data_IF_618918898891
#
_entry.id   IF_618918898891
#
_cell.length_a   1.000
_cell.length_b   1.000
_cell.length_c   1.000
_cell.angle_alpha   90.00
_cell.angle_beta   90.00
_cell.angle_gamma   90.00
#
_symmetry.space_group_name_H-M   'P 1'
#
loop_
_entity.id
_entity.type
_entity.pdbx_description
1 polymer ?
#
# COMPACT_ATOMS: atom_id res chain seq x y z
N UNK A 1 3.24 -3.26 -12.76
CA UNK A 1 3.31 -1.88 -12.87
C UNK A 1 4.63 -1.66 -13.81
N UNK A 2 5.78 -2.53 -13.27
CA UNK A 2 6.73 -2.07 -13.98
C UNK A 2 6.31 -2.70 -15.21
N UNK A 3 5.84 -3.51 -16.17
CA UNK A 3 5.24 -3.35 -17.42
C UNK A 3 4.27 -2.51 -18.22
N UNK A 4 3.79 -1.87 -16.96
CA UNK A 4 3.02 -0.64 -17.56
C UNK A 4 3.56 0.18 -17.80
N UNK A 5 4.87 0.76 -17.07
CA UNK A 5 5.74 1.73 -16.64
C UNK A 5 6.95 1.38 -18.12
N UNK A 6 7.00 0.52 -18.39
CA UNK A 6 7.94 0.15 -19.64
C UNK A 6 7.66 0.85 -20.77
N UNK A 7 5.94 0.13 -20.80
CA UNK A 7 4.91 0.55 -22.26
C UNK A 7 4.92 2.14 -22.10
N UNK A 8 4.69 2.43 -20.95
CA UNK A 8 4.51 3.98 -21.06
C UNK A 8 5.74 5.20 -21.61
N UNK A 9 6.70 4.14 -21.35
CA UNK A 9 8.31 4.70 -21.50
C UNK A 9 8.62 4.91 -22.96
N UNK A 10 8.61 3.08 -23.46
CA UNK A 10 8.47 3.37 -24.96
C UNK A 10 7.49 3.87 -25.89
N UNK A 11 6.59 4.55 -25.23
CA UNK A 11 5.25 5.28 -25.97
C UNK A 11 5.96 6.49 -25.81
N UNK A 12 6.67 6.89 -24.87
CA UNK A 12 7.05 8.49 -24.92
C UNK A 12 8.28 8.33 -26.07
N UNK A 13 9.40 7.26 -25.91
CA UNK A 13 10.30 7.44 -26.54
C UNK A 13 9.69 7.14 -28.63
N UNK A 14 8.72 6.80 -28.40
CA UNK A 14 8.14 6.40 -29.80
C UNK A 14 7.86 8.51 -30.30
N UNK A 15 7.23 8.87 -29.45
CA UNK A 15 6.86 10.67 -29.80
C UNK A 15 8.04 11.40 -30.26
N UNK A 16 8.76 11.03 -29.29
CA UNK A 16 9.59 11.70 -29.44
C UNK A 16 10.86 11.38 -30.82
N UNK A 17 10.92 10.31 -31.43
CA UNK A 17 11.34 9.96 -32.28
C UNK A 17 10.64 10.59 -33.46
N UNK A 18 9.57 11.00 -33.32
CA UNK A 18 8.76 10.74 -34.55
C UNK A 18 8.58 12.57 -34.72
N UNK A 19 9.56 13.57 -33.27
CA UNK A 19 9.74 14.82 -33.76
C UNK A 19 10.92 14.73 -34.38
N UNK A 20 12.15 14.13 -34.03
CA UNK A 20 13.61 14.41 -34.63
C UNK A 20 14.07 12.81 -33.72
N UNK A 21 15.72 12.80 -34.26
CA UNK A 21 16.55 12.19 -33.58
C UNK A 21 17.23 12.27 -32.46
N UNK A 22 16.77 11.49 -31.56
CA UNK A 22 17.31 11.52 -30.34
C UNK A 22 19.23 11.17 -30.13
N UNK A 23 19.64 10.90 -31.20
CA UNK A 23 21.06 10.90 -31.26
C UNK A 23 21.12 12.52 -30.99
N UNK A 24 20.79 13.77 -31.82
CA UNK A 24 21.10 14.92 -32.07
C UNK A 24 20.37 15.71 -30.55
N UNK A 25 19.21 15.09 -30.25
CA UNK A 25 18.65 15.63 -28.93
C UNK A 25 17.66 15.93 -29.50
N UNK A 26 16.03 15.44 -28.70
CA UNK A 26 14.85 16.21 -28.87
C UNK A 26 14.41 16.80 -28.09
N UNK A 27 13.80 18.35 -28.21
CA UNK A 27 13.25 18.99 -27.02
C UNK A 27 12.05 18.43 -26.57
N UNK A 28 11.74 18.68 -25.42
CA UNK A 28 10.75 18.06 -24.14
C UNK A 28 9.58 19.19 -24.55
N UNK A 29 9.93 20.41 -25.26
CA UNK A 29 9.41 21.54 -24.79
C UNK A 29 9.74 23.07 -24.71
N UNK A 30 8.76 23.92 -24.58
CA UNK A 30 9.59 25.27 -24.34
C UNK A 30 10.16 25.24 -22.89
N UNK A 31 11.57 25.83 -22.93
CA UNK A 31 12.53 25.29 -21.73
C UNK A 31 12.56 24.26 -20.86
N UNK A 32 11.80 22.95 -21.64
CA UNK A 32 12.06 21.75 -20.78
C UNK A 32 13.10 21.14 -20.34
N UNK A 33 14.45 21.13 -21.88
CA UNK A 33 15.72 20.68 -22.29
C UNK A 33 15.16 19.53 -22.92
N UNK A 34 16.21 18.41 -23.45
CA UNK A 34 16.06 17.65 -24.69
C UNK A 34 16.34 16.76 -23.92
N UNK A 35 15.98 15.70 -25.29
CA UNK A 35 16.63 14.23 -24.61
C UNK A 35 17.35 13.28 -25.52
N UNK A 36 18.32 13.21 -25.27
CA UNK A 36 19.49 12.08 -26.05
C UNK A 36 19.79 11.07 -25.53
N UNK A 37 19.62 10.13 -27.14
CA UNK A 37 19.92 8.56 -26.45
C UNK A 37 21.92 8.67 -26.89
N UNK A 38 22.76 8.72 -25.91
CA UNK A 38 24.03 8.39 -25.64
C UNK A 38 24.56 7.44 -25.95
N UNK A 39 25.29 7.15 -26.73
CA UNK A 39 26.18 6.09 -27.61
C UNK A 39 26.86 6.02 -26.37
N UNK A 40 27.17 4.33 -25.70
CA UNK A 40 28.64 3.43 -25.06
C UNK A 40 30.05 3.63 -26.04
N UNK A 41 30.98 3.92 -25.52
CA UNK A 41 32.22 4.12 -26.02
C UNK A 41 33.33 3.25 -25.58
N UNK A 42 33.30 1.75 -25.59
CA UNK A 42 34.90 1.50 -25.22
C UNK A 42 35.78 2.04 -24.56
N UNK A 43 35.93 2.89 -25.17
CA UNK A 43 37.74 3.83 -24.51
C UNK A 43 37.49 4.39 -23.57
N UNK A 44 36.72 4.66 -23.48
CA UNK A 44 35.70 5.35 -21.94
C UNK A 44 35.72 4.32 -20.58
N UNK A 45 35.76 2.77 -20.85
CA UNK A 45 35.41 1.98 -19.56
C UNK A 45 36.24 2.10 -19.10
N UNK A 46 36.44 2.28 -17.31
CA UNK A 46 37.22 2.27 -16.69
C UNK A 46 38.19 0.92 -16.60
N UNK A 47 39.62 1.02 -16.14
CA UNK A 47 40.24 -0.06 -16.00
C UNK A 47 40.05 -1.18 -14.95
N UNK A 48 39.59 -2.39 -15.42
CA UNK A 48 39.36 -3.11 -13.97
C UNK A 48 37.82 -3.44 -14.41
N UNK A 49 36.49 -2.92 -14.97
CA UNK A 49 35.90 -3.12 -15.36
C UNK A 49 35.18 -3.79 -16.38
N UNK A 50 34.21 -4.56 -15.78
CA UNK A 50 33.51 -5.57 -17.31
C UNK A 50 32.56 -4.91 -18.12
N UNK A 51 32.86 -4.66 -19.55
CA UNK A 51 31.98 -4.04 -20.28
C UNK A 51 30.65 -5.13 -20.87
N UNK A 52 30.70 -5.88 -20.30
CA UNK A 52 29.52 -6.88 -20.47
C UNK A 52 27.79 -6.02 -19.66
N UNK A 53 28.72 -5.68 -18.34
CA UNK A 53 27.92 -5.26 -17.06
C UNK A 53 27.14 -3.72 -17.99
N UNK A 54 25.98 -3.68 -17.63
CA UNK A 54 25.03 -2.15 -17.99
C UNK A 54 25.57 -0.84 -16.82
N UNK A 55 25.65 -1.50 -16.04
CA UNK A 55 25.73 -0.04 -15.17
C UNK A 55 27.20 0.40 -15.68
N UNK A 56 28.37 -0.63 -15.77
CA UNK A 56 29.92 0.17 -15.94
C UNK A 56 30.19 0.70 -17.37
N UNK A 57 28.63 0.14 -18.37
CA UNK A 57 28.40 1.13 -19.41
C UNK A 57 28.02 2.63 -19.31
N UNK A 58 26.97 2.48 -18.66
CA UNK A 58 26.11 3.78 -17.84
C UNK A 58 27.42 4.81 -17.48
N UNK A 59 27.96 4.20 -16.23
CA UNK A 59 29.45 5.21 -15.89
C UNK A 59 30.52 5.25 -17.05
N UNK A 60 30.92 4.83 -18.06
CA UNK A 60 31.79 4.78 -19.22
C UNK A 60 31.17 5.75 -19.97
N UNK A 61 29.68 6.15 -19.96
CA UNK A 61 29.02 7.32 -20.62
C UNK A 61 28.87 8.41 -20.02
N UNK A 62 28.94 8.69 -18.50
CA UNK A 62 29.13 9.17 -17.57
C UNK A 62 30.33 10.41 -17.92
N UNK A 63 31.60 9.42 -17.47
CA UNK A 63 33.11 9.61 -17.63
C UNK A 63 33.00 10.20 -19.01
N UNK A 64 32.48 9.67 -20.07
CA UNK A 64 32.97 10.79 -21.29
C UNK A 64 32.16 11.87 -21.76
N UNK A 65 31.00 12.18 -20.80
CA UNK A 65 30.15 13.07 -21.27
C UNK A 65 31.07 14.40 -19.96
N UNK A 66 31.56 13.87 -19.07
CA UNK A 66 32.14 14.95 -18.12
C UNK A 66 33.50 15.44 -18.75
N UNK A 67 33.98 14.28 -19.57
CA UNK A 67 35.47 14.71 -19.87
C UNK A 67 34.97 15.93 -21.30
N UNK A 68 34.44 16.31 -21.99
CA UNK A 68 33.61 16.82 -22.99
C UNK A 68 33.14 17.88 -22.67
N UNK A 69 33.15 18.51 -20.98
CA UNK A 69 32.98 19.38 -20.70
C UNK A 69 31.34 19.51 -19.93
N UNK A 70 31.08 18.31 -20.02
CA UNK A 70 28.88 18.93 -19.57
C UNK A 70 29.22 18.39 -17.86
N UNK A 71 28.26 19.28 -17.32
CA UNK A 71 28.13 19.18 -15.65
C UNK A 71 26.82 17.56 -15.74
N UNK A 72 27.61 16.53 -14.98
CA UNK A 72 27.07 15.28 -15.08
C UNK A 72 26.24 15.11 -13.59
N UNK A 73 24.77 14.71 -13.47
CA UNK A 73 24.52 13.71 -12.70
C UNK A 73 23.76 12.38 -13.05
N UNK A 74 24.28 11.53 -12.30
CA UNK A 74 23.50 10.13 -12.70
C UNK A 74 22.15 10.18 -11.93
N UNK A 75 21.37 9.50 -12.10
CA UNK A 75 19.88 9.22 -11.01
C UNK A 75 19.67 7.96 -10.72
N UNK A 76 19.84 6.85 -10.09
CA UNK A 76 19.37 5.44 -9.76
C UNK A 76 19.08 4.91 -8.49
N UNK A 77 17.96 4.26 -8.30
CA UNK A 77 17.71 3.33 -7.48
C UNK A 77 18.71 2.39 -6.82
N UNK A 78 19.93 2.22 -7.68
CA UNK A 78 20.78 1.06 -7.18
C UNK A 78 21.51 1.47 -6.44
N UNK A 79 21.90 0.88 -5.12
CA UNK A 79 22.90 2.04 -4.20
C UNK A 79 24.42 1.01 -4.90
N UNK A 80 24.62 -0.19 -5.91
CA UNK A 80 25.60 -0.65 -6.38
C UNK A 80 26.15 0.45 -7.20
N UNK A 81 25.21 1.01 -7.85
CA UNK A 81 25.08 2.40 -9.14
C UNK A 81 25.91 3.17 -8.20
N UNK A 82 24.96 3.80 -7.42
CA UNK A 82 25.87 5.19 -6.40
C UNK A 82 27.65 4.89 -6.18
N UNK A 83 27.18 3.98 -5.42
CA UNK A 83 29.03 3.18 -4.78
C UNK A 83 29.75 3.50 -5.56
N UNK A 84 29.41 2.71 -7.09
CA UNK A 84 30.03 3.13 -8.23
C UNK A 84 30.80 4.33 -8.86
N UNK A 85 29.69 5.32 -9.02
CA UNK A 85 29.69 6.28 -8.85
C UNK A 85 30.17 7.46 -8.27
N UNK A 86 30.35 7.35 -6.84
CA UNK A 86 31.33 7.82 -6.02
C UNK A 86 32.36 7.63 -5.73
N UNK A 87 33.05 6.47 -6.90
CA UNK A 87 34.51 5.76 -6.68
C UNK A 87 35.18 6.55 -7.92
N UNK A 88 33.94 7.12 -8.88
CA UNK A 88 34.84 8.01 -9.67
C UNK A 88 34.31 9.47 -9.82
N UNK A 89 34.21 9.78 -8.78
CA UNK A 89 33.58 11.36 -8.70
C UNK A 89 32.41 11.42 -9.53
N UNK A 90 31.67 11.17 -9.44
CA UNK A 90 30.58 11.61 -10.54
C UNK A 90 28.85 11.52 -9.23
N UNK A 91 28.43 12.56 -9.81
CA UNK A 91 27.52 12.96 -9.10
C UNK A 91 26.15 12.07 -9.16
N UNK A 92 25.75 11.56 -7.82
CA UNK A 92 24.69 10.38 -8.21
C UNK A 92 23.42 10.89 -6.57
N UNK A 93 22.70 10.47 -7.69
CA UNK A 93 21.30 10.86 -6.62
C UNK A 93 20.61 9.28 -6.59
N UNK A 94 19.63 9.24 -5.54
CA UNK A 94 18.38 8.26 -5.34
C UNK A 94 17.37 8.77 -6.46
N UNK A 95 16.56 8.02 -7.11
CA UNK A 95 15.43 8.74 -7.56
C UNK A 95 14.68 8.46 -6.53
N UNK A 96 14.07 9.54 -6.01
CA UNK A 96 12.81 9.59 -5.23
C UNK A 96 12.22 10.00 -5.85
N UNK A 97 10.92 8.97 -6.14
CA UNK A 97 9.34 9.78 -6.56
C UNK A 97 9.03 10.48 -5.29
N UNK A 98 8.30 11.68 -5.60
CA UNK A 98 7.65 12.47 -5.24
C UNK A 98 7.05 11.87 -3.40
N UNK A 99 7.59 11.70 -2.17
CA UNK A 99 7.57 10.97 -1.26
C UNK A 99 5.89 11.95 -1.01
N UNK A 100 4.53 11.30 -1.20
CA UNK A 100 3.40 12.25 -0.68
C UNK A 100 4.11 12.57 1.14
N UNK A 101 5.10 11.73 2.02
CA UNK A 101 5.28 12.30 2.81
C UNK A 101 6.79 11.80 3.39
N UNK A 102 7.54 13.12 4.04
CA UNK A 102 9.26 13.03 4.07
C UNK A 102 9.83 11.27 5.03
N UNK A 103 9.05 11.69 5.98
CA UNK A 103 9.01 10.27 6.94
C UNK A 103 7.91 9.36 7.38
N UNK A 104 7.94 8.46 7.77
CA UNK A 104 7.24 7.37 8.27
C UNK A 104 6.46 7.83 9.43
N UNK A 105 7.08 9.04 10.59
CA UNK A 105 6.51 9.42 11.60
C UNK A 105 5.34 10.54 10.72
N UNK A 106 5.23 10.88 10.00
CA UNK A 106 4.46 11.77 9.43
C UNK A 106 3.35 11.33 8.57
N UNK A 107 3.27 10.32 8.63
CA UNK A 107 2.12 9.13 8.12
C UNK A 107 0.50 9.31 8.79
N UNK A 108 -0.03 9.93 8.46
CA UNK A 108 -1.38 9.77 9.25
C UNK A 108 -1.74 8.36 9.84
N UNK A 109 -1.77 8.01 10.79
CA UNK A 109 -1.97 6.59 11.75
C UNK A 109 -3.46 6.66 11.73
N UNK A 110 -4.57 7.55 11.48
CA UNK A 110 -6.14 7.18 12.05
C UNK A 110 -6.35 7.95 13.29
N UNK A 111 -5.93 7.84 14.19
CA UNK A 111 -5.77 8.46 15.56
C UNK A 111 -5.35 9.95 15.70
N UNK A 112 -5.85 10.34 16.87
CA UNK A 112 -5.58 12.10 17.46
C UNK A 112 -5.90 11.60 19.20
N UNK A 113 -5.29 11.85 20.06
CA UNK A 113 -5.21 12.61 21.42
C UNK A 113 -5.95 13.62 21.45
N UNK A 114 -6.60 14.05 21.84
CA UNK A 114 -7.56 15.69 22.43
C UNK A 114 -8.07 15.34 23.92
N UNK A 115 -7.48 16.67 24.46
CA UNK A 115 -7.42 16.92 25.80
C UNK A 115 -9.27 18.19 25.66
N UNK A 116 -9.74 17.35 26.26
CA UNK A 116 -11.33 17.82 26.66
C UNK A 116 -11.81 18.33 28.01
N UNK A 117 -12.84 18.93 28.73
CA UNK A 117 -13.13 19.20 29.89
C UNK A 117 -14.34 17.61 30.20
N UNK A 118 -14.06 17.52 31.48
CA UNK A 118 -15.11 16.11 32.17
C UNK A 118 -16.19 16.19 31.02
N UNK A 119 -16.90 17.55 31.81
CA UNK A 119 -18.44 17.34 30.72
C UNK A 119 -18.53 17.12 29.78
N UNK A 120 -17.49 16.79 28.73
CA UNK A 120 -17.85 16.64 27.30
C UNK A 120 -17.41 15.34 27.35
N UNK A 121 -17.03 14.58 28.50
CA UNK A 121 -16.94 12.76 27.96
C UNK A 121 -17.85 12.58 28.83
N UNK A 122 -18.42 13.35 30.09
CA UNK A 122 -19.70 13.04 31.16
C UNK A 122 -20.77 12.56 29.58
N UNK A 123 -21.14 13.98 29.21
CA UNK A 123 -21.82 13.80 27.85
C UNK A 123 -21.86 12.83 26.70
N UNK A 124 -20.75 12.96 26.45
CA UNK A 124 -20.58 11.40 25.56
C UNK A 124 -20.81 10.08 25.67
N UNK A 125 -20.57 9.65 27.27
CA UNK A 125 -20.75 8.71 27.90
C UNK A 125 -22.84 8.44 28.03
N UNK A 126 -23.34 9.82 28.80
CA UNK A 126 -24.60 9.62 28.56
C UNK A 126 -25.63 9.70 26.88
N UNK A 127 -24.46 9.42 26.49
CA UNK A 127 -25.37 9.72 24.46
C UNK A 127 -25.63 10.54 23.99
N UNK A 128 -25.24 11.48 24.71
CA UNK A 128 -25.39 13.17 24.31
C UNK A 128 -24.38 13.14 23.24
N UNK A 129 -25.20 14.33 22.44
CA UNK A 129 -25.01 14.71 20.80
C UNK A 129 -23.63 15.50 20.99
N UNK A 130 -23.03 15.01 21.09
CA UNK A 130 -21.55 15.76 21.08
C UNK A 130 -20.96 16.04 20.30
N UNK A 131 -20.72 17.75 19.74
CA UNK A 131 -20.54 18.27 18.97
C UNK A 131 -18.68 18.30 19.24
N UNK A 132 -17.69 18.31 18.37
CA UNK A 132 -16.70 18.83 18.72
C UNK A 132 -15.91 20.36 17.91
N UNK A 133 -15.85 21.20 18.62
CA UNK A 133 -15.27 22.36 18.10
C UNK A 133 -14.06 22.66 17.04
N UNK A 134 -14.12 23.64 16.71
CA UNK A 134 -12.62 23.63 15.51
C UNK A 134 -11.40 23.76 16.31
N UNK A 135 -11.07 22.86 16.34
CA UNK A 135 -9.48 22.25 16.79
C UNK A 135 -8.15 23.18 15.98
N UNK A 136 -7.04 23.57 16.88
CA UNK A 136 -5.96 24.12 16.50
C UNK A 136 -5.49 23.00 15.35
N UNK A 137 -5.59 21.88 15.38
CA UNK A 137 -4.79 20.83 14.62
C UNK A 137 -6.49 19.97 13.38
N UNK A 138 -5.54 20.27 12.39
CA UNK A 138 -6.71 19.30 11.63
C UNK A 138 -7.28 17.98 11.37
N UNK A 139 -8.43 18.18 12.06
CA UNK A 139 -8.81 16.75 12.31
C UNK A 139 -9.23 16.11 10.89
N UNK A 140 -9.47 14.92 10.42
CA UNK A 140 -9.74 14.06 9.18
C UNK A 140 -11.12 13.06 9.10
N UNK A 141 -12.14 13.05 8.24
CA UNK A 141 -12.87 12.30 8.16
C UNK A 141 -12.65 10.81 8.65
N UNK A 142 -13.65 10.23 9.18
CA UNK A 142 -13.39 9.11 10.15
C UNK A 142 -11.87 9.00 11.16
N UNK A 143 -11.43 9.98 10.99
CA UNK A 143 -10.24 10.21 12.15
C UNK A 143 -10.91 9.30 14.09
N UNK A 144 -10.12 8.40 14.41
CA UNK A 144 -10.52 8.46 15.62
C UNK A 144 -9.96 8.75 16.67
N UNK A 145 -10.86 9.77 17.95
CA UNK A 145 -9.96 10.42 19.07
C UNK A 145 -10.15 9.50 20.03
N UNK A 146 -9.17 10.26 20.62
CA UNK A 146 -9.10 9.36 22.10
C UNK A 146 -9.15 10.87 22.93
N UNK A 147 -10.59 11.40 23.63
CA UNK A 147 -10.72 12.24 24.41
C UNK A 147 -10.14 11.82 25.80
N UNK A 148 -9.49 12.60 26.17
CA UNK A 148 -8.37 12.99 27.64
C UNK A 148 -8.97 13.72 28.27
N UNK A 149 -9.41 13.71 29.81
CA UNK A 149 -9.66 14.62 30.66
C UNK A 149 -8.71 15.75 31.03
N UNK A 150 -9.16 16.92 31.48
CA UNK A 150 -7.84 18.19 31.80
C UNK A 150 -7.64 17.99 33.37
N UNK A 151 -8.62 16.96 33.62
CA UNK A 151 -8.14 17.10 35.54
C UNK A 151 -7.74 15.60 35.64
N UNK A 152 -8.38 14.23 35.14
CA UNK A 152 -7.63 12.79 35.29
C UNK A 152 -7.27 12.33 34.01
N UNK A 153 -5.90 11.99 34.11
CA UNK A 153 -5.27 11.01 33.19
C UNK A 153 -6.01 9.60 32.68
N UNK A 154 -6.89 9.43 33.78
CA UNK A 154 -7.79 7.97 34.01
C UNK A 154 -9.05 7.96 33.19
N UNK A 155 -9.41 9.23 33.14
CA UNK A 155 -10.87 9.52 32.36
C UNK A 155 -10.64 9.81 31.30
N UNK A 156 -10.98 9.00 29.85
CA UNK A 156 -10.88 8.61 28.52
C UNK A 156 -12.30 8.16 27.76
N UNK A 157 -12.33 8.57 26.74
CA UNK A 157 -13.47 8.42 25.55
C UNK A 157 -12.34 8.26 24.42
N UNK A 158 -13.52 7.33 23.75
CA UNK A 158 -13.02 6.33 22.13
C UNK A 158 -14.30 6.99 21.42
N UNK A 159 -13.79 7.77 20.46
CA UNK A 159 -15.08 8.04 19.77
C UNK A 159 -14.35 8.34 18.37
N UNK A 160 -15.07 8.26 17.25
CA UNK A 160 -14.99 8.50 15.55
C UNK A 160 -15.42 9.88 14.90
N UNK A 161 -14.37 10.63 14.37
CA UNK A 161 -14.59 12.24 14.32
C UNK A 161 -15.14 11.87 12.96
N UNK A 162 -16.16 12.48 12.18
CA UNK A 162 -16.75 12.85 10.86
C UNK A 162 -16.06 14.16 10.18
N UNK A 163 -17.13 15.30 10.83
CA UNK A 163 -16.74 16.40 10.47
C UNK A 163 -17.31 17.40 11.81
N UNK A 164 -17.13 18.66 11.79
CA UNK A 164 -17.59 19.08 13.22
C UNK A 164 -18.73 20.11 13.26
N UNK A 165 -19.89 19.20 12.33
CA UNK A 165 -21.36 19.70 11.81
C UNK A 165 -21.94 18.50 12.63
N UNK A 166 -21.24 17.22 12.62
CA UNK A 166 -21.94 15.60 12.85
C UNK A 166 -21.30 15.46 14.18
N UNK A 167 -22.24 15.06 15.24
CA UNK A 167 -21.90 14.53 16.78
C UNK A 167 -20.94 13.36 16.48
N UNK A 168 -20.05 13.14 17.77
CA UNK A 168 -19.14 12.29 17.74
C UNK A 168 -19.79 10.85 17.95
N UNK A 169 -18.92 9.85 17.06
CA UNK A 169 -19.52 8.53 17.06
C UNK A 169 -19.24 7.95 18.07
N UNK A 170 -19.73 7.18 18.96
CA UNK A 170 -19.58 6.11 19.40
C UNK A 170 -18.52 4.79 19.11
N UNK A 171 -17.17 4.44 18.98
CA UNK A 171 -17.04 3.29 18.29
C UNK A 171 -17.54 2.03 18.75
N UNK A 172 -18.32 1.11 17.54
CA UNK A 172 -18.81 0.00 17.89
C UNK A 172 -17.85 -1.07 18.33
N UNK A 173 -17.98 -2.02 19.91
CA UNK A 173 -17.38 -3.16 19.29
C UNK A 173 -18.00 -4.47 19.52
N UNK A 174 -17.59 -5.21 18.56
CA UNK A 174 -17.60 -6.49 17.71
C UNK A 174 -17.19 -7.71 18.53
N UNK A 175 -18.02 -8.29 19.13
CA UNK A 175 -17.35 -9.41 20.14
C UNK A 175 -17.58 -10.85 19.18
N UNK A 176 -16.31 -12.02 19.16
CA UNK A 176 -16.66 -12.90 18.43
C UNK A 176 -17.04 -13.44 17.19
N UNK A 177 -16.49 -12.01 16.34
CA UNK A 177 -16.49 -12.31 15.29
C UNK A 177 -15.46 -13.21 14.58
N UNK A 178 -16.03 -14.74 14.22
CA UNK A 178 -14.98 -16.35 13.85
C UNK A 178 -14.18 -15.98 14.84
N UNK A 179 -14.81 -16.12 16.33
CA UNK A 179 -14.26 -16.71 17.65
C UNK A 179 -12.68 -15.64 17.78
N UNK A 180 -12.77 -14.47 16.74
CA UNK A 180 -12.11 -13.32 17.02
C UNK A 180 -12.54 -12.00 18.29
N UNK A 181 -12.24 -11.57 18.73
CA UNK A 181 -12.38 -10.09 19.47
C UNK A 181 -11.29 -9.31 19.63
N UNK A 182 -11.23 -8.25 19.32
CA UNK A 182 -10.20 -7.04 19.37
C UNK A 182 -9.34 -6.97 20.19
N UNK A 183 -8.16 -7.00 20.55
CA UNK A 183 -7.08 -7.13 21.76
C UNK A 183 -6.72 -5.46 22.34
N UNK A 184 -6.78 -5.15 20.75
CA UNK A 184 -6.55 -3.34 21.35
C UNK A 184 -7.39 -2.41 20.75
N UNK A 185 -7.19 -0.91 20.93
CA UNK A 185 -7.99 0.12 20.43
C UNK A 185 -7.91 0.12 18.98
N UNK A 186 -6.50 -0.36 18.31
CA UNK A 186 -6.19 0.07 17.09
C UNK A 186 -6.87 -1.30 16.01
N UNK A 187 -7.40 -2.32 16.52
CA UNK A 187 -8.21 -3.43 16.37
C UNK A 187 -9.56 -3.14 16.44
N UNK A 188 -10.21 -2.59 17.56
CA UNK A 188 -11.11 -2.15 17.29
C UNK A 188 -11.94 -1.15 16.34
N UNK A 189 -10.32 -0.17 15.73
CA UNK A 189 -10.76 0.99 14.78
C UNK A 189 -10.77 0.21 13.41
N UNK A 190 -10.55 -0.58 13.59
CA UNK A 190 -9.85 -1.70 11.97
C UNK A 190 -11.24 -2.39 11.92
N UNK A 191 -12.01 -2.85 12.80
CA UNK A 191 -13.21 -3.61 12.88
C UNK A 191 -14.26 -2.72 12.33
N UNK A 192 -14.38 -1.23 13.52
CA UNK A 192 -15.26 -0.57 12.95
C UNK A 192 -15.62 0.57 11.84
N UNK A 193 -14.27 0.19 11.21
CA UNK A 193 -14.48 0.50 9.71
C UNK A 193 -14.93 -0.84 8.89
N UNK A 194 -14.13 -1.80 9.31
CA UNK A 194 -14.51 -2.60 8.19
C UNK A 194 -15.95 -3.29 8.04
N UNK A 195 -16.43 -2.70 9.14
CA UNK A 195 -18.06 -2.94 9.15
C UNK A 195 -18.86 -1.54 9.01
N UNK A 196 -18.25 -1.12 8.52
CA UNK A 196 -19.21 0.64 7.80
C UNK A 196 -19.20 0.80 6.30
N UNK A 197 -20.23 0.01 5.87
CA UNK A 197 -20.66 0.06 4.36
C UNK A 197 -20.45 1.05 3.85
N UNK A 198 -20.46 2.94 4.35
CA UNK A 198 -20.03 4.06 3.97
C UNK A 198 -18.22 4.00 3.53
N UNK A 199 -17.45 3.29 4.44
CA UNK A 199 -16.17 2.97 4.07
C UNK A 199 -16.05 2.06 2.81
N UNK A 200 -15.26 3.01 1.26
CA UNK A 200 -15.19 2.00 0.26
C UNK A 200 -13.90 1.13 0.05
N UNK A 201 -12.98 2.07 1.13
CA UNK A 201 -11.81 1.70 0.65
C UNK A 201 -11.01 1.91 2.25
N UNK A 202 -10.44 0.60 2.47
CA UNK A 202 -9.48 0.71 4.03
C UNK A 202 -8.52 0.54 3.53
N UNK A 203 -7.25 1.28 4.50
CA UNK A 203 -5.93 0.64 4.35
C UNK A 203 -5.94 0.15 5.64
N UNK A 204 -5.15 -1.07 6.19
CA UNK A 204 -4.45 -1.82 7.42
C UNK A 204 -3.17 -1.75 7.35
N UNK A 205 -2.16 -0.84 7.99
CA UNK A 205 -0.96 -0.45 8.06
C UNK A 205 -0.08 -0.96 9.68
N UNK A 206 0.77 -1.57 9.50
CA UNK A 206 1.61 -1.87 10.96
C UNK A 206 2.54 -2.96 10.42
N UNK A 207 2.91 -3.11 11.95
CA UNK A 207 4.55 -4.39 12.01
C UNK A 207 3.80 -6.18 11.27
N UNK A 208 4.15 -6.79 11.39
CA UNK A 208 3.66 -8.47 11.44
C UNK A 208 3.45 -8.54 12.25
N UNK A 209 2.97 -10.16 12.10
CA UNK A 209 1.95 -10.45 13.06
C UNK A 209 0.67 -9.74 13.85
N UNK A 210 0.88 -8.63 13.57
CA UNK A 210 -0.69 -7.73 13.99
C UNK A 210 -2.04 -7.70 14.15
N UNK A 211 -2.41 -9.39 13.36
CA UNK A 211 -3.89 -10.17 12.82
C UNK A 211 -4.56 -8.87 11.98
N UNK A 212 -3.76 -8.14 11.09
CA UNK A 212 -4.58 -6.69 9.98
C UNK A 212 -5.16 -8.22 8.99
N UNK A 213 -4.34 -9.19 8.64
CA UNK A 213 -5.19 -10.53 7.39
C UNK A 213 -6.00 -10.71 8.13
N UNK A 214 -6.16 -11.01 9.44
CA UNK A 214 -6.80 -12.08 10.05
C UNK A 214 -8.06 -11.55 10.12
N UNK A 215 -7.82 -10.48 10.88
CA UNK A 215 -9.37 -9.20 11.08
C UNK A 215 -9.95 -9.24 9.99
N UNK A 216 -9.04 -8.36 8.91
CA UNK A 216 -9.70 -8.19 7.41
C UNK A 216 -10.47 -9.84 7.05
N UNK A 217 -9.80 -10.86 6.86
CA UNK A 217 -10.48 -11.68 6.69
C UNK A 217 -11.70 -12.13 7.03
N UNK A 218 -11.50 -11.89 8.77
CA UNK A 218 -12.73 -12.47 9.54
C UNK A 218 -13.71 -11.17 9.52
N UNK A 219 -13.98 -10.44 9.38
CA UNK A 219 -14.93 -9.42 9.10
C UNK A 219 -15.59 -9.51 8.08
N UNK A 220 -14.16 -9.64 6.22
CA UNK A 220 -15.19 -9.80 5.04
C UNK A 220 -16.35 -11.03 5.03
N UNK A 221 -15.21 -12.40 5.78
CA UNK A 221 -16.62 -13.58 5.68
C UNK A 221 -17.74 -13.28 6.60
N UNK A 222 -17.61 -12.61 7.53
CA UNK A 222 -18.89 -12.19 8.30
C UNK A 222 -19.94 -11.20 7.54
N UNK A 223 -19.78 -10.17 6.83
CA UNK A 223 -20.57 -9.84 5.88
C UNK A 223 -20.87 -10.32 4.95
N UNK A 224 -19.79 -11.44 4.17
CA UNK A 224 -20.61 -12.19 3.13
C UNK A 224 -20.89 -13.49 3.82
N UNK A 225 -21.42 -14.34 4.90
CA UNK A 225 -21.83 -15.43 5.06
C UNK A 225 -23.19 -15.30 6.12
N UNK A 226 -22.78 -14.40 6.98
CA UNK A 226 -23.74 -14.04 8.09
C UNK A 226 -24.78 -12.91 7.65
N UNK A 227 -24.16 -11.80 7.36
CA UNK A 227 -25.24 -10.48 6.93
C UNK A 227 -26.06 -10.99 5.61
N UNK A 228 -26.97 -10.69 5.81
CA UNK A 228 -28.48 -10.86 4.98
C UNK A 228 -28.33 -9.65 3.95
N UNK A 229 -28.74 -9.40 2.75
CA UNK A 229 -28.79 -8.46 1.79
C UNK A 229 -28.96 -6.94 2.29
N UNK A 230 -30.42 -7.42 2.69
CA UNK A 230 -31.14 -6.76 3.82
C UNK A 230 -30.07 -5.76 5.03
N UNK A 231 -29.51 -6.14 5.54
CA UNK A 231 -28.22 -5.34 6.18
C UNK A 231 -26.99 -5.00 5.90
N UNK A 232 -27.08 -4.64 4.44
CA UNK A 232 -25.55 -4.31 4.01
C UNK A 232 -24.66 -5.25 3.50
N UNK A 233 -25.33 -6.85 3.68
CA UNK A 233 -24.18 -7.94 3.39
C UNK A 233 -23.77 -8.05 1.86
N UNK A 234 -22.60 -8.41 1.12
CA UNK A 234 -21.72 -8.74 0.11
C UNK A 234 -22.13 -9.76 -0.27
N UNK A 235 -21.92 -10.12 -1.67
CA UNK A 235 -22.40 -11.73 -2.38
C UNK A 235 -21.12 -12.32 -1.94
N UNK A 236 -19.82 -11.53 -2.05
CA UNK A 236 -18.45 -12.15 -2.58
C UNK A 236 -17.56 -11.50 -2.20
N UNK A 237 -16.46 -12.41 -0.80
CA UNK A 237 -15.35 -12.01 -0.47
C UNK A 237 -14.48 -12.36 -1.61
N UNK A 238 -13.39 -11.43 -1.89
CA UNK A 238 -12.49 -11.51 -3.24
C UNK A 238 -11.21 -11.43 -2.07
N UNK A 239 -10.57 -12.26 -2.47
CA UNK A 239 -8.90 -12.18 -1.98
C UNK A 239 -8.01 -12.04 -2.76
N UNK A 240 -6.84 -11.16 -2.97
CA UNK A 240 -6.00 -10.96 -3.85
C UNK A 240 -4.76 -10.78 -2.97
N UNK A 241 -3.56 -11.37 -3.91
CA UNK A 241 -1.74 -11.09 -3.71
C UNK A 241 -1.12 -11.42 -4.63
N UNK A 242 -0.51 -9.93 -4.81
CA UNK A 242 0.30 -9.70 -5.62
C UNK A 242 1.45 -10.78 -5.56
N UNK A 243 1.47 -11.36 -6.77
CA UNK A 243 2.64 -12.48 -7.11
C UNK A 243 3.91 -11.65 -7.55
N UNK A 244 4.53 -11.88 -6.51
CA UNK A 244 6.28 -11.26 -7.06
C UNK A 244 7.27 -12.57 -6.72
N UNK A 245 7.84 -12.64 -8.22
CA UNK A 245 8.70 -13.74 -8.06
C UNK A 245 9.93 -13.71 -7.94
N UNK A 246 9.80 -14.87 -5.90
CA UNK A 246 11.07 -14.46 -5.39
C UNK A 246 12.33 -15.20 -6.20
N UNK A 247 13.01 -14.52 -6.81
CA UNK A 247 13.93 -15.17 -8.05
C UNK A 247 13.78 -15.34 -9.25
N UNK A 248 14.95 -15.82 -10.17
CA UNK A 248 14.83 -16.41 -11.72
C UNK A 248 13.62 -16.81 -11.50
N UNK A 249 12.34 -16.14 -12.78
CA UNK A 249 11.56 -16.96 -13.74
C UNK A 249 10.43 -17.90 -12.46
N UNK A 250 9.45 -17.86 -12.55
CA UNK A 250 8.39 -19.14 -12.15
C UNK A 250 8.44 -20.01 -13.23
N UNK A 251 8.22 -19.71 -14.45
CA UNK A 251 8.43 -20.31 -15.86
C UNK A 251 8.57 -21.77 -15.96
N UNK A 252 9.67 -22.31 -14.53
CA UNK A 252 10.32 -23.77 -15.36
C UNK A 252 9.52 -24.93 -13.97
N UNK A 253 8.73 -24.23 -12.79
CA UNK A 253 8.29 -25.06 -11.91
C UNK A 253 6.87 -26.42 -12.84
N UNK A 254 7.04 -27.17 -12.61
CA UNK A 254 6.34 -28.34 -13.37
C UNK A 254 4.86 -28.54 -12.15
N UNK A 255 3.77 -28.28 -12.96
CA UNK A 255 2.60 -28.13 -12.51
C UNK A 255 1.64 -27.42 -13.09
N UNK A 256 0.67 -27.93 -12.69
CA UNK A 256 -0.74 -26.46 -12.87
C UNK A 256 -0.51 -25.21 -12.41
N UNK A 257 -1.03 -24.05 -13.05
CA UNK A 257 -1.08 -22.83 -12.23
C UNK A 257 -1.32 -22.26 -11.22
N UNK A 258 -2.43 -23.44 -10.62
CA UNK A 258 -3.26 -23.64 -9.22
C UNK A 258 -1.81 -23.69 -8.29
N UNK A 259 -1.08 -25.18 -8.93
CA UNK A 259 -0.06 -25.94 -8.14
C UNK A 259 1.01 -24.64 -7.54
N UNK A 260 1.42 -24.38 -9.12
CA UNK A 260 2.41 -22.87 -8.58
C UNK A 260 2.53 -21.91 -7.98
N UNK A 261 0.67 -21.56 -7.88
CA UNK A 261 0.69 -20.35 -6.87
C UNK A 261 0.00 -20.93 -5.12
N UNK A 262 0.46 -22.08 -5.12
CA UNK A 262 0.17 -22.47 -3.65
C UNK A 262 0.62 -21.97 -2.61
N UNK A 263 2.36 -21.46 -2.77
CA UNK A 263 3.39 -20.92 -1.59
C UNK A 263 2.97 -19.63 -1.73
N UNK A 264 1.71 -18.90 -2.28
CA UNK A 264 1.79 -18.25 -2.27
C UNK A 264 0.24 -17.62 -1.71
N UNK A 265 -1.02 -18.64 -1.51
CA UNK A 265 -2.03 -19.13 -1.09
C UNK A 265 -1.70 -19.24 0.24
N UNK A 266 -0.65 -20.12 0.95
CA UNK A 266 -0.55 -20.83 1.69
C UNK A 266 -0.82 -20.16 3.22
N UNK A 267 0.00 -18.81 3.48
CA UNK A 267 -0.40 -18.15 4.30
C UNK A 267 -2.03 -17.45 4.83
N UNK A 268 -2.34 -17.36 3.67
CA UNK A 268 -3.90 -16.99 3.35
C UNK A 268 -4.92 -18.13 3.86
N UNK A 269 -4.67 -19.26 3.26
CA UNK A 269 -5.37 -20.53 3.99
C UNK A 269 -5.15 -20.45 5.02
N UNK A 270 -4.09 -21.13 5.41
CA UNK A 270 -3.77 -20.88 7.25
C UNK A 270 -4.35 -20.61 8.05
N UNK A 271 -5.11 -18.72 7.14
CA UNK A 271 -5.72 -17.81 8.43
C UNK A 271 -7.57 -18.09 8.47
N UNK A 272 -7.65 -18.40 6.61
CA UNK A 272 -9.07 -19.00 6.49
C UNK A 272 -9.05 -20.33 7.42
N UNK A 273 -8.80 -20.97 7.50
CA UNK A 273 -8.79 -23.00 8.37
C UNK A 273 -8.81 -22.36 9.54
N UNK A 274 -8.20 -21.56 10.36
CA UNK A 274 -8.00 -20.97 11.75
C UNK A 274 -9.27 -20.36 11.81
N UNK A 275 -10.06 -19.79 11.32
CA UNK A 275 -11.23 -18.83 11.06
C UNK A 275 -12.17 -19.94 11.27
N UNK A 276 -12.63 -21.14 10.20
CA UNK A 276 -13.30 -22.30 10.21
C UNK A 276 -13.45 -23.40 11.14
N UNK A 277 -11.93 -23.22 11.73
CA UNK A 277 -12.06 -24.14 12.65
C UNK A 277 -11.45 -25.69 12.11
N UNK A 278 -11.98 -25.92 10.47
CA UNK A 278 -11.79 -27.73 10.24
C UNK A 278 -11.80 -27.03 8.59
N UNK A 279 -10.51 -27.73 7.87
CA UNK A 279 -10.01 -27.71 6.70
C UNK A 279 -11.43 -28.09 5.56
N UNK A 280 -12.31 -28.91 6.26
CA UNK A 280 -13.61 -29.52 5.25
C UNK A 280 -14.30 -28.87 5.11
N UNK A 281 -14.69 -27.74 6.63
CA UNK A 281 -15.44 -26.71 6.10
C UNK A 281 -15.21 -25.21 5.26
N UNK A 282 -13.63 -25.32 5.61
CA UNK A 282 -13.09 -24.09 4.02
C UNK A 282 -13.01 -24.70 2.77
N UNK A 283 -12.86 -25.82 2.35
CA UNK A 283 -13.03 -26.22 1.15
C UNK A 283 -14.68 -26.73 0.42
N UNK A 284 -15.65 -26.44 1.38
CA UNK A 284 -16.93 -26.13 1.12
C UNK A 284 -17.30 -25.03 0.44
N UNK A 285 -16.83 -23.66 1.21
CA UNK A 285 -16.71 -22.69 1.30
C UNK A 285 -15.93 -22.36 0.07
N UNK A 286 -14.70 -22.83 -0.71
CA UNK A 286 -14.42 -22.22 -1.40
C UNK A 286 -14.96 -22.59 -2.61
N UNK A 287 -15.33 -24.09 -2.80
CA UNK A 287 -16.11 -24.77 -3.47
C UNK A 287 -17.48 -23.78 -4.22
N UNK A 288 -18.19 -23.12 -2.74
CA UNK A 288 -19.19 -22.39 -2.94
C UNK A 288 -19.69 -20.88 -4.03
N UNK A 289 -18.38 -20.85 -4.62
CA UNK A 289 -18.60 -19.36 -5.43
C UNK A 289 -18.80 -18.10 -4.28
N UNK A 290 -18.41 -17.96 -3.10
CA UNK A 290 -18.61 -16.91 -2.27
C UNK A 290 -16.84 -16.44 -2.13
N UNK A 291 -16.53 -17.31 -1.65
CA UNK A 291 -15.01 -17.00 -1.79
C UNK A 291 -13.88 -17.08 -2.59
N UNK A 292 -13.38 -16.46 -3.42
CA UNK A 292 -12.60 -16.40 -4.69
C UNK A 292 -11.18 -15.83 -3.93
N UNK A 293 -10.28 -16.74 -4.82
CA UNK A 293 -8.96 -16.01 -4.54
C UNK A 293 -8.94 -15.74 -5.84
N UNK A 294 -8.50 -14.72 -6.68
CA UNK A 294 -8.74 -14.21 -8.10
C UNK A 294 -7.48 -13.38 -8.16
N UNK A 295 -6.66 -14.08 -9.46
CA UNK A 295 -5.72 -13.11 -10.24
C UNK A 295 -6.94 -12.86 -11.52
N UNK A 296 -8.18 -12.43 -11.93
CA UNK A 296 -8.45 -12.23 -13.12
C UNK A 296 -9.98 -11.83 -12.75
N UNK A 297 -10.54 -10.84 -13.78
CA UNK A 297 -11.35 -10.19 -14.33
C UNK A 297 -12.91 -10.88 -14.11
N UNK A 298 -13.73 -9.94 -13.36
CA UNK A 298 -14.99 -9.71 -13.37
C UNK A 298 -15.57 -8.77 -12.05
N UNK A 299 -15.85 -7.63 -12.25
CA UNK A 299 -16.36 -6.90 -11.50
C UNK A 299 -18.15 -6.75 -11.26
N UNK A 300 -18.52 -7.35 -10.39
CA UNK A 300 -19.92 -7.23 -9.82
C UNK A 300 -20.04 -6.76 -8.54
N UNK A 301 -21.35 -5.62 -8.53
CA UNK A 301 -21.75 -4.41 -8.04
C UNK A 301 -21.39 -4.83 -6.30
N UNK A 302 -21.27 -5.97 -5.92
CA UNK A 302 -21.56 -6.35 -4.43
C UNK A 302 -20.36 -7.12 -4.34
N UNK A 303 -19.57 -6.40 -3.57
CA UNK A 303 -18.42 -7.43 -3.35
C UNK A 303 -16.80 -7.20 -2.31
N UNK A 304 -16.54 -7.50 -1.29
CA UNK A 304 -15.60 -6.92 -0.83
C UNK A 304 -14.25 -7.59 -1.29
N UNK A 305 -13.14 -6.71 -1.48
CA UNK A 305 -11.90 -7.07 -2.23
C UNK A 305 -10.48 -6.64 -1.23
N UNK A 306 -10.23 -7.85 -0.63
CA UNK A 306 -8.75 -7.36 0.39
C UNK A 306 -8.26 -7.79 -0.48
N UNK A 307 -7.13 -6.31 -1.02
CA UNK A 307 -5.84 -6.26 -2.08
C UNK A 307 -4.67 -6.48 -0.82
N UNK A 308 -3.92 -7.56 -1.09
CA UNK A 308 -2.70 -7.81 -0.79
C UNK A 308 -1.55 -7.08 -1.56
N UNK A 309 -0.90 -5.77 -0.93
CA UNK A 309 -0.15 -5.86 -1.27
C UNK A 309 1.30 -5.92 -0.58
N UNK A 310 2.46 -6.55 -0.87
CA UNK A 310 3.24 -6.66 -0.35
C UNK A 310 4.34 -5.37 -0.98
N UNK A 311 4.74 -4.01 0.18
CA UNK A 311 5.30 -3.52 -0.09
C UNK A 311 7.17 -3.66 1.25
N UNK A 312 7.81 -3.32 1.34
CA UNK A 312 9.03 -3.35 1.80
C UNK A 312 8.55 -3.06 3.27
N UNK A 313 8.34 -2.06 3.01
CA UNK A 313 7.23 -1.15 4.37
C UNK A 313 5.92 -1.56 4.65
N UNK A 314 5.37 -2.72 4.45
CA UNK A 314 4.22 -3.45 5.15
C UNK A 314 3.06 -2.75 5.68
N UNK A 315 2.66 -2.51 4.51
CA UNK A 315 0.83 -2.50 3.98
C UNK A 315 0.02 -3.31 3.46
N UNK A 316 -1.15 -3.26 4.41
CA UNK A 316 -2.14 -3.89 3.54
C UNK A 316 -3.50 -3.24 3.30
N UNK A 317 -3.83 -3.05 1.96
CA UNK A 317 -4.88 -1.84 1.30
C UNK A 317 -6.27 -3.20 1.57
N UNK A 318 -6.99 -3.03 1.92
CA UNK A 318 -8.33 -3.33 2.06
C UNK A 318 -9.55 -2.73 0.97
#
# INVERSE_FOLDING_TARGET
LAGLNARTMNRLLDKLRAKGSLFSGVPLGSGKGKVFAAQYDPRYMPAGMCAEDSDNKIIAIAIRLQLEGHNITVISRDLNMRVKCDSFEIECYDYQPQQAVESADNLFDGAAEIIVPDEVIEAFYNESAVLLPEQKEKLYPNQYLVLKSEKDDKKSAICRFKNHSTPLRKVKSYKDIWGLSANNKEQKYAMDLLFDNDIQILSLTGQAGTGKTLIAAACGLEQVLHNTKSQGGYDKLIITRPVQPMGRDIGFLPGTLEEKMMPWIAPLRDNLEYLFGDKTALDMHLDSTRIKDYNNKGRTRHQISINWRYSADRQLVC
#
